data_IF_247866564758
#
_entry.id   IF_247866564758
#
_cell.length_a   1.000
_cell.length_b   1.000
_cell.length_c   1.000
_cell.angle_alpha   90.00
_cell.angle_beta   90.00
_cell.angle_gamma   90.00
#
_symmetry.space_group_name_H-M   'P 1'
#
loop_
_entity.id
_entity.type
_entity.pdbx_description
1 polymer ?
#
# COMPACT_ATOMS: atom_id res chain seq x y z
N UNK A 1 -3.69 25.77 -7.24
CA UNK A 1 -3.52 26.64 -8.14
C UNK A 1 -4.24 26.25 -9.47
N UNK A 2 -5.01 27.07 -9.85
CA UNK A 2 -5.97 26.98 -10.87
C UNK A 2 -4.98 27.78 -12.29
N UNK A 3 -4.58 26.56 -13.08
CA UNK A 3 -3.69 26.92 -14.50
C UNK A 3 -4.56 26.36 -15.70
N UNK A 4 -5.22 27.49 -16.61
CA UNK A 4 -5.38 27.44 -17.74
C UNK A 4 -7.13 26.63 -17.72
N UNK A 5 -7.81 27.34 -16.41
CA UNK A 5 -9.06 26.49 -16.02
C UNK A 5 -9.24 24.42 -15.62
N UNK A 6 -7.76 24.19 -15.01
CA UNK A 6 -7.96 22.41 -14.50
C UNK A 6 -7.49 23.32 -13.38
N UNK A 7 -8.04 22.54 -12.34
CA UNK A 7 -7.62 22.56 -11.18
C UNK A 7 -6.94 21.72 -10.83
N UNK A 8 -5.35 22.01 -10.50
CA UNK A 8 -4.28 21.13 -10.53
C UNK A 8 -4.00 20.92 -8.58
N UNK A 9 -3.99 19.98 -8.18
CA UNK A 9 -3.77 19.42 -7.45
C UNK A 9 -1.71 19.82 -7.23
N UNK A 10 -1.50 20.26 -6.05
CA UNK A 10 0.06 20.38 -5.51
C UNK A 10 0.32 19.23 -4.85
N UNK A 11 1.02 18.13 -4.32
CA UNK A 11 1.42 17.07 -3.33
C UNK A 11 2.22 17.54 -2.58
N UNK A 12 1.99 17.68 -1.68
CA UNK A 12 3.05 17.42 -0.12
C UNK A 12 4.51 17.01 -0.62
N UNK A 13 5.79 17.91 -0.50
CA UNK A 13 6.62 17.49 -0.77
C UNK A 13 7.57 17.60 0.63
N UNK A 14 8.07 16.19 1.15
CA UNK A 14 8.52 16.45 2.62
C UNK A 14 9.65 14.99 2.67
N UNK A 15 10.60 15.58 2.95
CA UNK A 15 12.33 14.23 2.76
C UNK A 15 12.19 13.95 1.56
N UNK A 16 12.23 14.57 -0.02
CA UNK A 16 12.14 14.31 -0.94
C UNK A 16 11.06 13.10 -1.96
N UNK A 17 10.13 13.48 -0.84
CA UNK A 17 9.06 12.52 -1.10
C UNK A 17 7.70 13.27 -1.54
N UNK A 18 7.12 13.01 -2.46
CA UNK A 18 5.88 13.74 -2.95
C UNK A 18 4.52 12.74 -1.98
N UNK A 19 3.97 13.37 -1.67
CA UNK A 19 2.93 12.84 -1.16
C UNK A 19 1.34 13.86 -1.14
N UNK A 20 0.54 12.46 -1.69
CA UNK A 20 -0.98 12.84 -1.61
C UNK A 20 -1.97 12.11 -0.84
N UNK A 21 -2.89 12.71 0.04
CA UNK A 21 -3.45 11.42 0.77
C UNK A 21 -5.35 11.87 0.91
N UNK A 22 -6.07 11.24 0.79
CA UNK A 22 -7.65 11.98 1.04
C UNK A 22 -7.99 12.70 1.87
N UNK A 23 -6.93 12.66 3.09
CA UNK A 23 -6.70 12.88 4.23
C UNK A 23 -6.46 14.91 4.45
N UNK A 24 -6.10 14.60 3.18
CA UNK A 24 -5.51 16.63 2.91
C UNK A 24 -6.56 17.63 2.18
N UNK A 25 -7.38 16.44 1.56
CA UNK A 25 -8.49 17.42 0.89
C UNK A 25 -10.05 17.25 1.67
N UNK A 26 -9.92 16.78 2.98
CA UNK A 26 -10.86 16.91 4.13
C UNK A 26 -11.21 17.90 5.23
N UNK A 27 -11.83 18.90 5.69
CA UNK A 27 -11.74 19.19 6.74
C UNK A 27 -11.26 18.19 8.25
N UNK A 28 -10.41 18.96 8.97
CA UNK A 28 -10.40 17.80 9.96
C UNK A 28 -11.54 17.76 10.88
N UNK A 29 -12.52 18.69 11.08
CA UNK A 29 -14.07 18.37 11.76
C UNK A 29 -14.67 17.58 11.19
N UNK A 30 -14.91 17.08 9.53
CA UNK A 30 -15.58 16.50 9.16
C UNK A 30 -15.45 15.28 8.47
N UNK A 31 -16.28 14.55 9.28
CA UNK A 31 -16.95 12.79 8.80
C UNK A 31 -17.45 12.65 7.58
N UNK A 32 -16.55 12.84 7.19
CA UNK A 32 -17.00 12.61 5.43
C UNK A 32 -17.04 10.84 5.21
N UNK A 33 -18.05 9.91 4.95
CA UNK A 33 -18.15 8.71 4.41
C UNK A 33 -17.65 8.47 3.10
N UNK A 34 -16.53 8.34 2.94
CA UNK A 34 -15.74 7.37 1.56
C UNK A 34 -16.93 6.27 0.68
N UNK A 35 -17.59 7.04 0.49
CA UNK A 35 -18.31 5.65 -0.50
C UNK A 35 -17.37 5.17 -1.80
N UNK A 36 -17.58 3.50 -2.01
CA UNK A 36 -17.17 3.62 -3.50
C UNK A 36 -16.85 3.85 -4.26
N UNK A 37 -17.68 4.85 -5.05
CA UNK A 37 -17.75 5.57 -6.28
C UNK A 37 -16.89 6.85 -5.75
N UNK A 38 -17.03 7.41 -4.91
CA UNK A 38 -16.14 8.99 -4.00
C UNK A 38 -14.98 8.14 -4.33
N UNK A 39 -14.62 7.31 -3.63
CA UNK A 39 -13.02 7.17 -3.42
C UNK A 39 -12.36 6.83 -4.94
N UNK A 40 -13.04 5.85 -5.66
CA UNK A 40 -12.79 5.76 -7.04
C UNK A 40 -12.59 7.00 -7.54
N UNK A 41 -13.63 8.06 -7.71
CA UNK A 41 -13.24 8.95 -7.89
C UNK A 41 -11.92 9.78 -7.87
N UNK A 42 -11.89 9.69 -6.51
CA UNK A 42 -10.86 10.45 -5.97
C UNK A 42 -9.11 9.88 -6.27
N UNK A 43 -9.38 8.49 -6.33
CA UNK A 43 -8.11 8.05 -6.79
C UNK A 43 -7.81 8.68 -8.24
N UNK A 44 -8.84 8.37 -9.62
CA UNK A 44 -8.51 9.19 -10.16
C UNK A 44 -7.96 10.28 -10.37
N UNK A 45 -8.24 11.32 -9.68
CA UNK A 45 -7.99 12.37 -9.51
C UNK A 45 -6.79 12.99 -8.85
N UNK A 46 -6.54 11.89 -8.15
CA UNK A 46 -4.72 11.61 -7.60
C UNK A 46 -3.98 11.69 -8.57
N UNK A 47 -4.47 10.27 -9.48
CA UNK A 47 -3.45 9.88 -10.61
C UNK A 47 -3.51 10.98 -12.07
N UNK A 48 -4.62 11.76 -12.16
CA UNK A 48 -4.91 12.51 -13.41
C UNK A 48 -4.76 13.93 -12.78
N UNK A 49 -4.95 14.63 -11.80
CA UNK A 49 -4.73 16.10 -12.09
C UNK A 49 -4.02 16.49 -10.41
N UNK A 50 -2.97 15.62 -9.91
CA UNK A 50 -1.63 16.00 -9.58
C UNK A 50 -0.59 16.30 -10.12
N UNK A 51 0.04 16.96 -10.20
CA UNK A 51 1.24 17.61 -10.28
C UNK A 51 2.71 16.55 -9.88
N UNK A 52 2.27 15.62 -10.35
CA UNK A 52 3.17 14.64 -9.65
C UNK A 52 4.94 14.65 -10.24
N UNK A 53 4.84 15.18 -11.39
CA UNK A 53 6.26 15.53 -12.64
C UNK A 53 7.00 14.10 -12.75
N UNK A 54 8.08 14.23 -12.52
CA UNK A 54 9.02 13.04 -12.84
C UNK A 54 8.88 12.01 -11.29
N UNK A 55 8.72 10.94 -11.48
CA UNK A 55 8.68 9.94 -10.82
C UNK A 55 9.93 8.87 -10.82
N UNK A 56 10.67 8.36 -10.11
CA UNK A 56 11.00 6.81 -9.98
C UNK A 56 9.89 5.77 -9.73
N UNK A 57 8.92 5.94 -8.78
CA UNK A 57 8.64 5.14 -8.27
C UNK A 57 6.61 5.45 -7.89
N UNK A 58 5.86 5.12 -8.16
CA UNK A 58 4.64 5.71 -7.40
C UNK A 58 3.78 4.39 -6.59
N UNK A 59 3.50 4.63 -5.00
CA UNK A 59 3.48 3.52 -4.43
C UNK A 59 2.08 4.56 -3.69
N UNK A 60 1.01 3.38 -4.40
CA UNK A 60 -0.50 3.26 -3.99
C UNK A 60 -0.74 2.94 -2.57
N UNK A 61 -1.02 3.62 -1.62
CA UNK A 61 -1.81 2.63 -0.42
C UNK A 61 -2.94 2.19 -0.93
N UNK A 62 -3.60 0.92 -0.45
CA UNK A 62 -5.06 0.97 -1.10
C UNK A 62 -5.58 0.73 0.37
N UNK A 63 -7.05 0.76 0.49
CA UNK A 63 -7.65 0.40 1.73
C UNK A 63 -8.01 -1.07 2.10
N UNK A 64 -7.99 -1.60 2.89
CA UNK A 64 -8.26 -2.68 3.23
C UNK A 64 -9.24 -3.66 2.82
N UNK A 65 -9.21 -4.65 2.19
CA UNK A 65 -10.27 -5.78 1.86
C UNK A 65 -10.69 -5.61 0.05
N UNK A 66 -11.32 -5.70 -0.79
CA UNK A 66 -11.26 -6.33 -2.30
C UNK A 66 -11.94 -5.54 -2.65
N UNK A 67 -12.09 -4.34 -2.48
CA UNK A 67 -13.31 -3.37 -3.66
C UNK A 67 -13.23 -2.65 -4.29
N UNK A 68 -13.86 -1.90 -4.91
CA UNK A 68 -14.29 -1.48 -5.86
C UNK A 68 -12.60 -0.19 -6.73
N UNK A 69 -12.32 0.02 -5.27
CA UNK A 69 -11.02 0.97 -5.44
C UNK A 69 -9.86 0.22 -6.27
N UNK A 70 -9.94 -1.09 -5.67
CA UNK A 70 -8.80 -2.16 -6.33
C UNK A 70 -8.90 -2.25 -7.86
N UNK A 71 -10.37 -2.56 -8.39
CA UNK A 71 -10.45 -2.86 -9.72
C UNK A 71 -9.84 -1.80 -10.52
N UNK A 72 -10.65 -0.26 -9.90
CA UNK A 72 -10.64 0.85 -11.00
C UNK A 72 -9.32 1.18 -10.69
N UNK A 73 -8.56 1.36 -9.75
CA UNK A 73 -6.61 1.39 -10.10
C UNK A 73 -6.38 0.67 -10.81
N UNK A 74 -6.58 -0.64 -10.82
CA UNK A 74 -5.61 -1.88 -11.90
C UNK A 74 -6.05 -1.60 -13.45
N UNK A 75 -7.27 -0.60 -13.49
CA UNK A 75 -8.17 0.02 -14.64
C UNK A 75 -7.36 1.08 -15.37
N UNK A 76 -7.03 1.56 -14.34
CA UNK A 76 -6.29 3.49 -14.67
C UNK A 76 -5.17 3.38 -14.82
N UNK A 77 -4.35 2.68 -13.84
CA UNK A 77 -2.55 2.37 -13.77
C UNK A 77 -2.15 1.37 -14.05
N UNK A 78 -1.19 1.54 -14.90
CA UNK A 78 -0.39 0.14 -15.28
C UNK A 78 0.25 -0.49 -14.06
N UNK A 79 -0.01 -1.18 -13.30
CA UNK A 79 0.77 -1.58 -12.08
C UNK A 79 1.66 -2.64 -12.54
N UNK A 80 2.96 -2.13 -12.08
CA UNK A 80 3.90 -2.97 -12.04
C UNK A 80 4.14 -4.49 -10.95
N UNK A 81 3.67 -4.51 -9.76
CA UNK A 81 3.17 -4.98 -9.13
C UNK A 81 2.46 -4.98 -7.75
N UNK A 82 2.22 -5.93 -7.12
CA UNK A 82 1.68 -5.61 -5.36
C UNK A 82 2.30 -6.33 -4.89
N UNK A 83 2.36 -5.35 -3.65
CA UNK A 83 2.58 -5.60 -2.44
C UNK A 83 2.13 -6.28 -1.29
N UNK A 84 1.66 -7.37 -0.90
CA UNK A 84 0.43 -7.59 0.25
C UNK A 84 1.15 -7.41 1.66
N UNK A 85 0.69 -6.18 2.41
CA UNK A 85 0.75 -6.45 3.79
C UNK A 85 -0.18 -6.92 4.55
N UNK A 86 0.35 -7.93 5.78
CA UNK A 86 -0.64 -8.20 6.68
C UNK A 86 -0.08 -8.33 8.36
N UNK A 87 -0.23 -8.50 8.98
CA UNK A 87 -0.59 -9.12 10.31
C UNK A 87 -0.60 -10.66 10.39
N UNK A 88 0.48 -11.17 11.61
CA UNK A 88 0.04 -12.70 11.62
C UNK A 88 -0.78 -13.01 12.37
N UNK A 89 -1.94 -12.39 12.52
CA UNK A 89 -2.98 -12.79 13.00
C UNK A 89 -3.90 -13.48 11.94
N UNK A 90 -4.99 -14.83 12.19
CA UNK A 90 -5.62 -15.03 11.33
C UNK A 90 -6.80 -14.60 10.53
N UNK A 91 -7.34 -13.75 11.06
CA UNK A 91 -8.44 -12.65 10.58
C UNK A 91 -7.64 -12.23 9.86
N UNK A 92 -6.16 -11.21 9.71
CA UNK A 92 -5.62 -10.64 9.06
C UNK A 92 -5.04 -11.34 7.54
N UNK A 93 -4.37 -12.35 7.76
CA UNK A 93 -4.15 -13.39 6.84
C UNK A 93 -5.44 -13.84 5.87
N UNK A 94 -6.62 -14.26 6.88
CA UNK A 94 -8.03 -14.68 5.98
C UNK A 94 -8.30 -13.26 4.75
N UNK A 95 -8.29 -11.96 4.72
CA UNK A 95 -8.15 -10.80 4.22
C UNK A 95 -6.57 -10.78 3.02
N UNK A 96 -5.71 -11.09 3.67
CA UNK A 96 -4.36 -11.01 2.56
C UNK A 96 -4.70 -11.75 1.74
N UNK A 97 -4.82 -13.39 2.25
CA UNK A 97 -5.53 -14.01 1.31
C UNK A 97 -6.28 -13.85 0.17
N UNK A 98 -7.82 -13.34 0.58
CA UNK A 98 -8.70 -12.74 -0.86
C UNK A 98 -8.03 -12.11 -1.27
N UNK A 99 -7.30 -10.79 -1.07
CA UNK A 99 -6.37 -9.98 -1.75
C UNK A 99 -5.48 -10.41 -2.50
N UNK A 100 -4.44 -11.32 -2.60
CA UNK A 100 -3.61 -12.42 -3.40
C UNK A 100 -4.38 -12.81 -4.27
N UNK A 101 -5.90 -13.88 -3.93
CA UNK A 101 -6.66 -14.47 -4.78
C UNK A 101 -7.17 -13.23 -6.04
N UNK A 102 -7.96 -12.03 -5.33
CA UNK A 102 -7.84 -11.07 -6.27
C UNK A 102 -7.20 -10.71 -7.63
N UNK A 103 -5.64 -9.98 -7.36
CA UNK A 103 -4.80 -9.79 -7.69
C UNK A 103 -4.58 -10.76 -9.01
N UNK A 104 -4.61 -12.19 -8.45
CA UNK A 104 -4.48 -13.43 -9.53
C UNK A 104 -5.60 -13.93 -10.64
N UNK A 105 -6.57 -13.30 -10.33
CA UNK A 105 -7.69 -13.20 -11.39
C UNK A 105 -7.24 -13.03 -12.64
N UNK A 106 -7.94 -14.08 -13.96
CA UNK A 106 -7.19 -13.40 -15.32
C UNK A 106 -8.03 -12.32 -15.47
N UNK A 107 -8.68 -11.27 -15.35
CA UNK A 107 -9.41 -10.31 -15.79
C UNK A 107 -8.23 -9.33 -14.93
N UNK A 108 -7.40 -9.22 -13.90
CA UNK A 108 -6.60 -8.52 -13.30
C UNK A 108 -4.84 -8.67 -13.34
N UNK A 109 -4.98 -9.72 -13.18
CA UNK A 109 -3.37 -10.40 -13.61
C UNK A 109 -2.38 -9.61 -13.59
N UNK A 110 -2.53 -9.21 -11.81
CA UNK A 110 -1.35 -8.00 -11.43
C UNK A 110 0.04 -8.80 -10.47
N UNK A 111 1.17 -8.69 -10.93
CA UNK A 111 2.10 -9.87 -10.45
C UNK A 111 2.13 -9.41 -9.01
N UNK A 112 2.31 -10.51 -8.33
CA UNK A 112 2.40 -10.47 -6.86
C UNK A 112 3.85 -10.24 -6.47
N UNK A 113 4.32 -9.16 -5.77
CA UNK A 113 5.90 -8.92 -5.99
C UNK A 113 6.15 -9.73 -4.11
N UNK A 114 5.11 -9.89 -3.26
CA UNK A 114 5.61 -10.16 -2.13
C UNK A 114 4.28 -9.68 -1.32
N UNK A 115 4.84 -10.62 -0.10
CA UNK A 115 3.88 -10.61 1.22
C UNK A 115 4.86 -10.02 2.75
N UNK A 116 4.26 -9.00 2.95
CA UNK A 116 5.30 -8.16 4.31
C UNK A 116 4.48 -8.92 5.41
N UNK A 117 5.65 -9.21 6.44
CA UNK A 117 4.54 -9.39 8.17
C UNK A 117 5.23 -8.18 8.73
N UNK A 118 3.68 -7.96 9.12
CA UNK A 118 3.89 -6.60 9.99
C UNK A 118 3.85 -7.08 10.99
N UNK A 119 4.50 -6.20 12.21
CA UNK A 119 3.56 -6.47 13.45
C UNK A 119 4.25 -8.16 14.08
N UNK A 120 5.26 -8.29 13.31
CA UNK A 120 5.72 -10.32 13.61
C UNK A 120 5.83 -10.69 15.13
N UNK A 121 6.99 -9.44 15.78
CA UNK A 121 7.39 -9.75 17.02
C UNK A 121 7.36 -8.64 17.64
N UNK A 122 7.38 -8.30 19.08
CA UNK A 122 7.61 -7.02 20.13
C UNK A 122 9.20 -7.51 20.38
N UNK A 123 9.88 -6.28 20.15
CA UNK A 123 11.10 -6.49 21.15
C UNK A 123 11.56 -5.39 21.97
N UNK A 124 11.22 -5.05 23.52
CA UNK A 124 11.10 -3.95 24.52
C UNK A 124 12.46 -3.84 24.17
N UNK A 125 12.64 -2.15 24.87
CA UNK A 125 13.68 -1.44 24.43
C UNK A 125 15.07 -1.35 25.56
N UNK A 126 14.56 -2.26 26.66
CA UNK A 126 15.51 -2.69 27.70
C UNK A 126 16.13 -3.76 27.22
N UNK A 127 15.80 -5.26 26.48
CA UNK A 127 15.90 -6.33 26.12
C UNK A 127 16.05 -6.28 24.51
N UNK A 128 16.72 -5.41 23.87
CA UNK A 128 16.54 -5.43 22.27
C UNK A 128 16.64 -6.33 21.53
N UNK A 129 17.86 -7.26 22.16
CA UNK A 129 18.13 -8.61 21.64
C UNK A 129 16.98 -9.81 21.56
N UNK A 130 15.92 -9.56 22.52
CA UNK A 130 14.74 -10.49 22.79
C UNK A 130 13.92 -10.13 21.54
N UNK A 131 13.21 -11.00 20.78
CA UNK A 131 12.03 -10.74 20.24
C UNK A 131 11.15 -11.73 20.90
N UNK A 132 10.11 -11.18 21.10
CA UNK A 132 9.02 -12.01 21.40
C UNK A 132 7.25 -12.30 20.07
N UNK A 133 7.41 -13.01 20.20
CA UNK A 133 6.80 -13.99 18.26
C UNK A 133 5.37 -13.87 18.98
N UNK A 134 4.37 -12.52 18.60
CA UNK A 134 2.72 -12.50 18.90
C UNK A 134 2.15 -14.24 18.46
N UNK A 135 2.40 -14.78 17.10
CA UNK A 135 2.27 -15.58 16.31
C UNK A 135 2.82 -16.43 15.15
N UNK A 136 3.12 -17.56 14.87
CA UNK A 136 3.83 -18.16 13.84
C UNK A 136 3.14 -18.91 12.39
N UNK A 137 2.13 -17.98 12.08
CA UNK A 137 1.23 -18.76 11.42
C UNK A 137 1.39 -18.57 9.92
N UNK A 138 2.20 -17.57 9.82
CA UNK A 138 2.61 -16.96 7.93
C UNK A 138 3.55 -18.15 7.37
N UNK A 139 3.91 -19.54 8.03
CA UNK A 139 4.61 -20.18 7.52
C UNK A 139 3.65 -21.11 6.00
N UNK A 140 2.39 -20.89 6.33
CA UNK A 140 1.52 -21.30 4.91
C UNK A 140 1.28 -20.48 3.98
N UNK A 141 1.29 -19.29 4.27
CA UNK A 141 1.42 -18.28 2.80
C UNK A 141 2.59 -17.96 2.29
N UNK A 142 3.50 -18.21 2.89
CA UNK A 142 4.91 -17.67 2.76
C UNK A 142 5.78 -18.77 1.35
N UNK A 143 5.42 -19.90 1.87
CA UNK A 143 5.93 -21.27 1.15
C UNK A 143 5.18 -21.77 -0.22
N UNK A 144 4.36 -20.61 -0.33
CA UNK A 144 3.48 -20.60 -1.74
C UNK A 144 3.74 -19.89 -2.70
N UNK A 145 4.40 -18.28 -1.94
CA UNK A 145 3.83 -17.06 -2.50
C UNK A 145 4.93 -16.39 -2.58
N UNK A 146 6.39 -16.43 -1.90
CA UNK A 146 7.19 -15.99 -2.06
C UNK A 146 8.57 -16.09 -3.08
N UNK A 147 9.05 -14.57 -3.88
CA UNK A 147 9.84 -14.88 -4.68
C UNK A 147 11.27 -14.24 -3.43
N UNK A 148 12.24 -15.43 -3.36
CA UNK A 148 13.32 -15.09 -2.31
C UNK A 148 14.12 -13.74 -2.70
N UNK A 149 14.02 -13.00 -3.53
CA UNK A 149 14.76 -12.21 -4.19
C UNK A 149 14.31 -10.69 -3.70
N UNK A 150 13.04 -10.85 -3.05
CA UNK A 150 12.28 -9.24 -2.42
C UNK A 150 12.64 -9.39 -1.12
N UNK A 151 12.86 -10.42 -0.04
CA UNK A 151 13.17 -10.39 1.13
C UNK A 151 14.64 -9.86 1.23
N UNK A 152 15.17 -9.96 0.03
CA UNK A 152 16.77 -9.24 0.94
C UNK A 152 16.41 -7.69 0.21
N UNK A 153 15.52 -7.18 -0.80
CA UNK A 153 15.33 -6.04 -0.70
C UNK A 153 14.82 -5.26 -0.10
N UNK A 154 13.80 -5.63 1.00
CA UNK A 154 13.08 -4.70 2.20
C UNK A 154 14.24 -4.61 3.55
N UNK A 155 14.95 -5.97 3.37
CA UNK A 155 16.17 -5.60 4.36
C UNK A 155 17.35 -4.06 3.80
N UNK A 156 18.04 -4.48 2.54
CA UNK A 156 18.58 -3.23 2.25
C UNK A 156 17.64 -1.90 2.68
N UNK A 157 16.45 -1.45 2.32
CA UNK A 157 15.82 -0.19 2.66
C UNK A 157 15.64 0.08 4.08
N UNK A 158 15.62 -1.33 4.99
CA UNK A 158 15.14 -0.61 6.83
C UNK A 158 16.95 -0.58 7.03
N UNK A 159 17.81 -1.08 6.32
CA UNK A 159 19.68 -0.91 6.67
C UNK A 159 19.76 0.58 6.07
N UNK A 160 19.34 1.02 5.12
CA UNK A 160 19.84 2.37 4.71
C UNK A 160 19.09 3.66 5.14
N UNK A 161 18.61 3.74 6.50
CA UNK A 161 18.19 4.68 6.73
C UNK A 161 19.14 5.13 7.79
N UNK A 162 19.81 6.20 7.37
CA UNK A 162 21.00 7.20 8.34
C UNK A 162 20.16 7.68 9.80
N UNK A 163 21.20 6.80 10.97
CA UNK A 163 21.02 7.16 12.07
C UNK A 163 20.80 8.85 12.46
#
# INVERSE_FOLDING_TARGET
>A
KQVEGKNIIIPIEQYGVKLMSIGFLTPADSAVVWRGPMASSALKQFIGDVEWGDLDYLLIDLPPGTSDIHLTMVQTVPVTGVVIVTTPQKVALGDATKGLTMFRQPQINVPILGVVENMAYFSPEELPENKYYLLRELSRLTNAYINPCILKCCKQLVDSSPS
#
